data_IF_530549068158
#
_entry.id   IF_530549068158
#
_cell.length_a   1.000
_cell.length_b   1.000
_cell.length_c   1.000
_cell.angle_alpha   90.00
_cell.angle_beta   90.00
_cell.angle_gamma   90.00
#
_symmetry.space_group_name_H-M   'P 1'
#
loop_
_entity.id
_entity.type
_entity.pdbx_description
1 polymer ?
#
# COMPACT_ATOMS: atom_id res chain seq x y z
N UNK A 1 22.05 -39.59 -0.77
CA UNK A 1 22.97 -39.29 -1.64
C UNK A 1 21.85 -38.78 -3.23
N UNK A 2 20.88 -39.29 -3.66
CA UNK A 2 20.30 -39.18 -4.98
C UNK A 2 19.46 -38.01 -4.11
N UNK A 3 18.63 -37.76 -2.75
CA UNK A 3 17.95 -37.09 -2.11
C UNK A 3 18.88 -35.52 -2.24
N UNK A 4 20.20 -35.67 -1.24
CA UNK A 4 20.96 -34.26 -1.09
C UNK A 4 21.10 -33.88 -2.35
N UNK A 5 21.11 -34.37 -3.82
CA UNK A 5 21.46 -33.93 -5.12
C UNK A 5 20.14 -33.09 -5.79
N UNK A 6 18.66 -34.21 -4.95
CA UNK A 6 17.64 -33.14 -5.67
C UNK A 6 17.40 -31.97 -4.46
N UNK A 7 17.46 -31.61 -3.18
CA UNK A 7 17.98 -30.65 -2.08
C UNK A 7 18.93 -29.29 -2.79
N UNK A 8 20.08 -29.54 -3.26
CA UNK A 8 21.24 -28.87 -3.96
C UNK A 8 20.09 -28.27 -5.17
N UNK A 9 19.48 -29.13 -5.97
CA UNK A 9 18.32 -28.11 -7.29
C UNK A 9 17.89 -27.38 -6.94
N UNK A 10 16.85 -27.83 -5.73
CA UNK A 10 15.71 -27.26 -5.39
C UNK A 10 16.19 -25.74 -4.10
N UNK A 11 16.96 -25.59 -4.35
CA UNK A 11 18.11 -24.86 -3.22
C UNK A 11 18.38 -23.71 -4.38
N UNK A 12 18.95 -24.17 -5.62
CA UNK A 12 19.10 -23.37 -6.55
C UNK A 12 18.23 -23.10 -7.43
N UNK A 13 17.16 -23.48 -7.50
CA UNK A 13 16.00 -22.87 -8.17
C UNK A 13 15.22 -22.15 -7.19
N UNK A 14 15.31 -22.04 -6.04
CA UNK A 14 14.76 -21.31 -4.75
C UNK A 14 15.10 -19.97 -5.19
N UNK A 15 16.80 -19.60 -5.79
CA UNK A 15 17.36 -18.61 -5.58
C UNK A 15 18.37 -18.43 -4.37
N UNK A 16 18.56 -19.67 -3.79
CA UNK A 16 19.77 -19.62 -2.49
C UNK A 16 20.71 -19.15 -2.97
N UNK A 17 21.63 -19.01 -4.89
CA UNK A 17 22.98 -18.47 -4.59
C UNK A 17 22.71 -16.71 -4.69
N UNK A 18 21.60 -15.90 -4.42
CA UNK A 18 21.23 -14.78 -3.95
C UNK A 18 21.18 -14.29 -2.73
N UNK A 19 20.38 -15.12 -2.45
CA UNK A 19 19.27 -14.81 -0.47
C UNK A 19 19.92 -15.86 0.61
N UNK A 20 20.92 -16.69 0.16
CA UNK A 20 21.59 -17.91 0.99
C UNK A 20 22.80 -18.21 0.76
N UNK A 21 23.72 -18.03 0.43
CA UNK A 21 25.06 -18.09 -0.66
C UNK A 21 25.69 -19.04 0.46
N UNK A 22 25.43 -18.83 2.15
CA UNK A 22 26.68 -19.52 2.64
C UNK A 22 25.91 -21.04 3.18
N UNK A 23 24.93 -21.11 3.25
CA UNK A 23 23.99 -21.97 3.30
C UNK A 23 24.23 -23.42 2.00
N UNK A 24 24.25 -22.52 0.96
CA UNK A 24 23.77 -23.13 -0.35
C UNK A 24 26.00 -23.77 -0.51
N UNK A 25 26.40 -22.87 -0.48
CA UNK A 25 27.92 -23.34 0.14
C UNK A 25 28.35 -24.31 0.79
N UNK A 26 28.27 -24.81 2.02
CA UNK A 26 28.15 -25.35 2.95
C UNK A 26 27.12 -26.56 2.70
N UNK A 27 26.35 -26.80 1.64
CA UNK A 27 25.46 -28.15 1.35
C UNK A 27 26.42 -28.57 -0.11
N UNK A 28 27.13 -27.58 -0.51
CA UNK A 28 27.25 -28.22 -1.87
C UNK A 28 28.78 -28.80 -1.81
N UNK A 29 29.60 -28.30 -0.71
CA UNK A 29 31.23 -28.98 -0.06
C UNK A 29 30.35 -29.95 0.36
N UNK A 30 29.55 -30.36 1.72
CA UNK A 30 29.45 -31.21 2.20
C UNK A 30 28.77 -33.04 1.43
N UNK A 31 28.47 -31.87 -0.33
CA UNK A 31 27.75 -32.91 -0.84
C UNK A 31 29.26 -33.28 -2.08
N UNK A 32 30.09 -32.81 -1.82
CA UNK A 32 31.48 -32.86 -2.51
C UNK A 32 31.96 -33.98 -1.68
N UNK A 33 32.54 -34.00 -0.21
CA UNK A 33 33.00 -34.48 0.68
C UNK A 33 32.65 -35.68 0.60
N UNK A 34 31.22 -35.90 0.58
CA UNK A 34 29.87 -37.18 0.72
C UNK A 34 30.72 -38.05 -0.88
N UNK A 35 30.68 -37.37 -1.85
CA UNK A 35 31.09 -37.97 -3.23
C UNK A 35 32.35 -38.44 -2.78
N UNK A 36 33.53 -38.07 -2.56
CA UNK A 36 35.17 -38.51 -2.27
C UNK A 36 35.21 -39.53 -0.87
N UNK A 37 34.07 -40.05 0.14
CA UNK A 37 33.86 -40.53 1.21
C UNK A 37 33.06 -41.65 0.10
N UNK A 38 32.07 -41.72 -0.55
CA UNK A 38 31.60 -42.66 -1.16
C UNK A 38 32.96 -43.69 -2.11
N UNK A 39 33.64 -42.48 -2.89
CA UNK A 39 35.05 -43.14 -3.54
C UNK A 39 35.75 -43.54 -3.35
N UNK A 40 35.76 -43.53 -1.83
CA UNK A 40 36.65 -44.03 -0.99
C UNK A 40 36.12 -45.24 -0.36
N UNK A 41 34.99 -45.69 -0.65
CA UNK A 41 33.93 -46.92 0.34
C UNK A 41 33.32 -46.87 1.80
N UNK A 42 34.00 -45.35 1.97
CA UNK A 42 33.61 -44.98 3.42
C UNK A 42 32.12 -44.56 3.48
N UNK A 43 30.97 -45.58 3.28
CA UNK A 43 29.82 -45.44 3.25
C UNK A 43 29.01 -44.84 4.29
N UNK A 44 29.74 -45.68 5.44
CA UNK A 44 28.99 -44.33 6.57
C UNK A 44 28.97 -42.84 6.56
N UNK A 45 30.52 -42.49 6.66
CA UNK A 45 30.79 -41.39 6.54
C UNK A 45 30.25 -40.79 4.85
N UNK A 46 29.83 -41.24 3.99
CA UNK A 46 29.49 -40.33 2.92
C UNK A 46 27.74 -40.44 3.26
N UNK A 47 27.28 -41.29 3.92
CA UNK A 47 25.66 -40.98 4.20
C UNK A 47 25.36 -39.73 4.97
N UNK A 48 26.13 -39.60 6.01
CA UNK A 48 26.32 -38.77 7.41
C UNK A 48 26.88 -37.55 6.52
N UNK A 49 27.28 -37.25 5.76
CA UNK A 49 27.83 -36.36 4.88
C UNK A 49 26.81 -35.49 4.21
N UNK A 50 25.74 -36.44 3.25
CA UNK A 50 25.23 -36.48 2.18
C UNK A 50 23.75 -35.57 3.01
N UNK A 51 23.71 -36.41 4.51
CA UNK A 51 22.68 -36.38 5.18
C UNK A 51 22.31 -34.95 5.71
N UNK A 52 23.81 -34.47 6.38
CA UNK A 52 24.00 -32.81 6.50
C UNK A 52 23.93 -31.81 5.57
N UNK A 53 24.41 -32.50 4.21
CA UNK A 53 24.40 -31.37 2.47
C UNK A 53 22.62 -31.49 2.55
N UNK A 54 21.60 -32.55 2.91
CA UNK A 54 20.33 -32.32 2.60
C UNK A 54 19.74 -31.04 3.17
N UNK A 55 20.38 -31.15 4.70
CA UNK A 55 19.93 -30.45 5.87
C UNK A 55 19.77 -28.85 5.78
N UNK A 56 21.35 -28.38 5.11
CA UNK A 56 21.74 -27.07 4.55
C UNK A 56 21.11 -26.99 3.46
N UNK A 57 20.98 -27.94 2.18
CA UNK A 57 20.14 -27.28 1.29
C UNK A 57 18.68 -26.95 1.63
N UNK A 58 18.22 -27.73 2.68
CA UNK A 58 16.84 -27.44 2.86
C UNK A 58 16.65 -25.98 3.45
N UNK A 59 17.55 -26.01 4.44
CA UNK A 59 17.55 -24.43 5.10
C UNK A 59 18.13 -23.59 4.11
N UNK A 60 19.04 -23.48 3.07
CA UNK A 60 19.42 -22.53 2.21
C UNK A 60 18.25 -22.02 1.01
N UNK A 61 17.43 -23.58 0.66
CA UNK A 61 16.05 -23.35 -0.12
C UNK A 61 14.79 -22.49 1.02
N UNK A 62 14.70 -22.69 2.12
CA UNK A 62 13.47 -22.00 3.52
C UNK A 62 14.29 -20.29 3.23
N UNK A 63 15.30 -20.31 3.40
CA UNK A 63 16.22 -18.90 3.50
C UNK A 63 16.18 -18.12 2.12
N UNK A 64 16.01 -18.67 1.04
CA UNK A 64 15.79 -18.39 -0.23
C UNK A 64 14.57 -18.13 -0.58
N UNK A 65 13.26 -18.41 0.17
CA UNK A 65 11.83 -18.32 -0.20
C UNK A 65 11.70 -17.28 0.65
N UNK A 66 12.23 -17.45 1.95
CA UNK A 66 12.11 -16.16 3.02
C UNK A 66 12.10 -15.09 2.62
N UNK A 67 13.07 -14.58 1.63
CA UNK A 67 14.16 -13.55 1.37
C UNK A 67 13.36 -12.80 0.31
N UNK A 68 13.09 -14.02 -0.55
CA UNK A 68 12.09 -13.70 -2.06
C UNK A 68 10.83 -13.07 -1.78
N UNK A 69 10.06 -13.59 -0.84
CA UNK A 69 8.85 -13.51 -0.26
C UNK A 69 8.64 -12.01 0.46
N UNK A 70 9.80 -11.55 1.46
CA UNK A 70 9.98 -10.54 1.56
C UNK A 70 9.75 -9.48 1.09
N UNK A 71 10.53 -9.33 -0.09
CA UNK A 71 11.31 -8.86 -1.53
C UNK A 71 10.04 -8.16 -2.05
N UNK A 72 9.11 -9.50 -2.17
CA UNK A 72 7.57 -8.98 -2.87
C UNK A 72 7.04 -8.59 -2.07
N UNK A 73 6.71 -8.83 -0.84
CA UNK A 73 5.88 -7.60 0.22
C UNK A 73 6.23 -6.04 0.05
N UNK A 74 7.69 -6.18 0.25
CA UNK A 74 8.27 -4.76 -0.20
C UNK A 74 7.93 -4.14 -1.47
N UNK A 75 8.28 -4.62 -2.43
CA UNK A 75 7.88 -3.77 -3.65
C UNK A 75 5.91 -4.02 -3.66
N UNK A 76 5.06 -4.93 -3.21
CA UNK A 76 3.49 -4.56 -3.37
C UNK A 76 3.07 -3.13 -2.20
N UNK A 77 3.82 -3.35 -1.13
CA UNK A 77 3.90 -2.46 -0.18
C UNK A 77 4.17 -1.17 -0.66
N UNK A 78 5.51 -0.94 -1.44
CA UNK A 78 5.81 0.61 -1.76
C UNK A 78 4.59 0.63 -3.16
N UNK A 79 4.57 -0.09 -4.21
CA UNK A 79 3.59 0.21 -5.19
C UNK A 79 2.13 0.62 -4.56
N UNK A 80 1.99 -0.27 -3.49
CA UNK A 80 0.17 0.06 -3.06
C UNK A 80 0.24 1.83 -2.46
N UNK A 81 1.97 1.79 -1.86
CA UNK A 81 1.95 3.40 -1.28
C UNK A 81 1.60 4.40 -2.62
N UNK A 82 2.37 4.26 -3.77
CA UNK A 82 2.55 5.08 -4.39
C UNK A 82 0.73 5.32 -5.04
N UNK A 83 0.14 4.20 -5.35
CA UNK A 83 -1.06 4.19 -6.08
C UNK A 83 -1.98 5.10 -5.11
N UNK A 84 -2.01 5.01 -4.08
CA UNK A 84 -2.53 5.59 -3.15
C UNK A 84 -2.24 7.14 -3.16
N UNK A 85 -0.75 7.58 -3.10
CA UNK A 85 -0.39 8.81 -2.91
C UNK A 85 -0.87 9.17 -4.50
N UNK A 86 -0.59 8.85 -5.46
CA UNK A 86 -1.22 8.95 -7.15
C UNK A 86 -2.93 9.43 -7.14
N UNK A 87 -3.25 8.42 -5.95
CA UNK A 87 -5.51 8.99 -5.89
C UNK A 87 -5.26 9.76 -4.82
N UNK A 88 -4.81 10.27 -4.18
CA UNK A 88 -4.57 11.42 -3.47
C UNK A 88 -4.39 12.82 -4.18
N UNK A 89 -3.37 12.77 -4.91
CA UNK A 89 -3.08 13.62 -5.95
C UNK A 89 -4.41 14.11 -6.88
N UNK A 90 -5.00 12.76 -7.48
CA UNK A 90 -6.31 13.17 -8.30
C UNK A 90 -7.39 13.65 -7.54
N UNK A 91 -7.81 13.34 -6.53
CA UNK A 91 -8.72 13.51 -5.51
C UNK A 91 -8.29 14.91 -5.22
N UNK A 92 -7.11 15.53 -4.74
CA UNK A 92 -6.83 16.60 -4.29
C UNK A 92 -6.51 18.02 -5.73
N UNK A 93 -6.62 17.59 -7.32
CA UNK A 93 -6.28 18.18 -8.38
C UNK A 93 -8.05 18.37 -8.46
N UNK A 94 -8.71 17.61 -8.45
CA UNK A 94 -10.60 17.86 -8.68
C UNK A 94 -10.61 18.76 -7.59
N UNK A 95 -10.82 18.14 -6.15
CA UNK A 95 -11.12 19.42 -5.55
C UNK A 95 -10.49 20.91 -5.61
N UNK A 96 -9.25 20.80 -6.07
CA UNK A 96 -8.88 22.51 -6.69
C UNK A 96 -9.60 23.16 -7.73
N UNK A 97 -9.91 22.05 -8.80
CA UNK A 97 -11.06 22.70 -9.83
C UNK A 97 -12.39 23.10 -9.19
N UNK A 98 -12.48 22.16 -8.51
CA UNK A 98 -14.14 22.90 -7.98
C UNK A 98 -13.92 24.13 -7.05
N UNK A 99 -12.97 24.73 -6.23
CA UNK A 99 -12.66 25.64 -5.54
C UNK A 99 -12.35 26.34 -6.51
N UNK A 100 -11.59 26.59 -7.80
CA UNK A 100 -11.83 27.33 -8.59
C UNK A 100 -12.72 27.91 -9.37
N UNK A 101 -13.80 26.54 -9.64
CA UNK A 101 -15.08 26.80 -10.47
C UNK A 101 -15.97 27.95 -9.32
N UNK A 102 -16.13 27.34 -8.20
CA UNK A 102 -16.70 28.46 -6.90
C UNK A 102 -16.38 29.40 -6.77
N UNK A 103 -14.92 30.16 -7.30
CA UNK A 103 -14.87 31.54 -6.95
C UNK A 103 -14.99 32.23 -8.33
N UNK A 104 -15.23 31.35 -9.29
CA UNK A 104 -14.78 32.35 -10.45
C UNK A 104 -16.83 32.57 -10.81
N UNK A 105 -17.42 31.55 -10.41
CA UNK A 105 -19.06 32.19 -10.00
C UNK A 105 -19.39 33.24 -8.98
N UNK A 106 -18.46 33.31 -8.09
CA UNK A 106 -18.60 33.94 -7.16
C UNK A 106 -18.50 35.52 -7.35
N UNK A 107 -17.14 35.62 -8.32
CA UNK A 107 -17.10 36.54 -8.35
C UNK A 107 -18.00 37.18 -10.27
N UNK A 108 -18.57 36.31 -10.67
CA UNK A 108 -19.63 36.42 -11.82
C UNK A 108 -20.50 37.43 -11.22
N UNK A 109 -21.15 36.83 -10.41
CA UNK A 109 -22.25 37.43 -9.10
C UNK A 109 -21.67 38.62 -8.47
N UNK A 110 -20.68 38.97 -8.27
CA UNK A 110 -20.47 40.33 -7.49
C UNK A 110 -20.55 40.94 -9.21
N UNK A 111 -19.78 41.08 -10.07
CA UNK A 111 -20.06 41.99 -10.79
C UNK A 111 -21.82 42.37 -11.40
N UNK A 112 -22.47 41.24 -11.10
CA UNK A 112 -24.43 41.53 -11.40
C UNK A 112 -24.15 42.54 -10.62
N UNK A 113 -23.94 42.07 -9.16
CA UNK A 113 -24.97 43.00 -8.66
C UNK A 113 -24.43 44.74 -8.20
N UNK A 114 -23.09 45.06 -9.41
CA UNK A 114 -22.41 46.49 -9.18
C UNK A 114 -23.07 46.84 -10.25
N UNK A 115 -23.51 46.36 -11.18
CA UNK A 115 -25.03 46.97 -12.47
C UNK A 115 -25.89 47.13 -12.38
N UNK A 116 -26.83 46.50 -11.09
CA UNK A 116 -28.17 46.65 -10.71
C UNK A 116 -28.01 48.26 -9.28
N UNK A 117 -26.93 48.68 -9.57
CA UNK A 117 -26.82 50.03 -8.59
C UNK A 117 -26.69 50.95 -9.38
N UNK A 118 -27.20 51.52 -9.98
CA UNK A 118 -27.63 53.33 -9.97
C UNK A 118 -29.30 53.51 -9.53
N UNK A 119 -29.06 55.26 -8.88
CA UNK A 119 -30.39 55.08 -8.19
C UNK A 119 -31.49 55.49 -9.07
N UNK A 120 -32.22 55.29 -8.43
CA UNK A 120 -33.89 56.40 -9.47
C UNK A 120 -34.08 57.53 -9.98
N UNK A 121 -34.59 57.62 -10.89
CA UNK A 121 -35.29 58.80 -11.18
C UNK A 121 -36.01 58.01 -12.64
N UNK A 122 -37.41 58.82 -12.74
CA UNK A 122 -38.30 59.01 -13.63
C UNK A 122 -39.31 57.80 -13.97
N UNK A 123 -40.53 57.64 -13.43
CA UNK A 123 -41.79 58.09 -13.74
C UNK A 123 -42.11 56.94 -15.31
N UNK A 124 -43.32 55.78 -14.73
CA UNK A 124 -44.42 56.41 -15.65
C UNK A 124 -44.33 56.40 -17.35
N UNK A 125 -44.55 55.60 -17.96
CA UNK A 125 -45.11 55.65 -19.32
C UNK A 125 -45.26 54.31 -20.27
N UNK A 126 -46.62 53.93 -20.36
CA UNK A 126 -47.23 52.90 -21.11
C UNK A 126 -46.45 52.46 -22.35
N UNK A 127 -45.77 51.58 -22.44
CA UNK A 127 -45.25 50.97 -23.94
C UNK A 127 -45.84 49.24 -23.79
N UNK A 128 -46.63 49.27 -25.36
CA UNK A 128 -47.11 48.10 -25.40
C UNK A 128 -46.20 46.97 -25.64
N UNK A 129 -46.31 45.62 -25.14
CA UNK A 129 -45.09 44.62 -25.20
C UNK A 129 -45.51 44.10 -27.17
N UNK A 130 -44.08 43.86 -27.31
CA UNK A 130 -44.17 42.81 -28.53
C UNK A 130 -44.42 41.21 -28.59
N UNK A 131 -44.36 40.73 -29.17
CA UNK A 131 -45.22 39.23 -29.71
C UNK A 131 -43.12 38.70 -29.04
N UNK A 132 -42.87 37.81 -28.54
CA UNK A 132 -41.66 36.72 -28.10
C UNK A 132 -41.42 36.28 -29.97
N UNK A 133 -39.70 36.14 -30.27
CA UNK A 133 -39.26 35.78 -31.75
C UNK A 133 -39.11 34.46 -31.16
N UNK A 134 -40.08 33.02 -32.14
CA UNK A 134 -39.90 31.72 -32.21
C UNK A 134 -38.48 32.07 -32.16
N UNK A 135 -37.72 31.42 -31.20
CA UNK A 135 -36.39 30.11 -30.92
C UNK A 135 -36.74 28.51 -30.53
N UNK A 136 -36.13 28.15 -31.86
CA UNK A 136 -36.50 26.67 -31.74
C UNK A 136 -35.78 26.29 -30.18
N UNK A 137 -36.78 25.43 -29.20
CA UNK A 137 -36.21 24.60 -28.65
C UNK A 137 -34.58 24.11 -28.57
N UNK A 138 -33.40 24.34 -27.59
CA UNK A 138 -32.34 23.03 -28.00
C UNK A 138 -32.96 21.49 -27.36
N UNK A 139 -32.58 21.09 -28.65
CA UNK A 139 -33.72 19.42 -28.92
C UNK A 139 -32.57 18.96 -27.26
N UNK A 140 -34.14 18.55 -26.71
CA UNK A 140 -33.49 17.90 -25.10
C UNK A 140 -32.13 17.29 -25.69
N UNK A 141 -31.24 17.08 -24.69
CA UNK A 141 -30.30 16.00 -24.86
C UNK A 141 -31.04 14.66 -24.57
N UNK A 142 -30.94 14.25 -25.48
CA UNK A 142 -31.83 12.53 -24.73
C UNK A 142 -31.05 11.86 -23.65
N UNK A 143 -31.63 11.66 -22.52
CA UNK A 143 -31.19 10.70 -21.78
C UNK A 143 -30.20 9.68 -22.13
N UNK A 144 -29.19 9.48 -22.31
CA UNK A 144 -28.06 8.60 -23.23
C UNK A 144 -28.77 7.45 -21.71
N UNK A 145 -29.61 6.74 -22.22
CA UNK A 145 -30.31 5.15 -21.26
C UNK A 145 -28.65 4.13 -21.32
N UNK A 146 -27.62 3.77 -20.46
CA UNK A 146 -27.16 3.01 -20.24
C UNK A 146 -27.74 1.53 -20.98
N UNK A 147 -27.25 1.04 -22.28
CA UNK A 147 -27.55 -0.11 -22.36
C UNK A 147 -27.78 -1.11 -21.75
N UNK A 148 -29.25 -2.05 -21.41
CA UNK A 148 -29.39 -3.06 -21.16
C UNK A 148 -28.98 -3.93 -21.61
N UNK A 149 -27.78 -4.47 -20.73
CA UNK A 149 -27.02 -6.09 -21.39
C UNK A 149 -26.14 -6.40 -20.38
N UNK A 150 -26.74 -7.01 -19.08
CA UNK A 150 -25.48 -8.14 -18.49
C UNK A 150 -25.82 -7.84 -16.97
N UNK A 151 -26.31 -8.69 -16.36
CA UNK A 151 -27.13 -9.01 -14.88
C UNK A 151 -26.11 -8.30 -14.13
N UNK A 152 -26.70 -7.84 -13.26
CA UNK A 152 -26.01 -7.47 -11.82
C UNK A 152 -27.49 -8.36 -10.94
N UNK A 153 -26.96 -9.64 -10.29
CA UNK A 153 -27.34 -10.61 -9.56
C UNK A 153 -27.44 -9.78 -8.22
N UNK A 154 -28.53 -9.40 -8.02
CA UNK A 154 -28.60 -8.60 -6.47
C UNK A 154 -28.93 -9.88 -5.24
N UNK A 155 -27.98 -9.49 -4.47
CA UNK A 155 -27.82 -10.30 -3.47
C UNK A 155 -29.26 -9.85 -2.56
N UNK A 156 -29.83 -10.87 -1.91
CA UNK A 156 -30.76 -10.70 -0.69
C UNK A 156 -30.15 -10.49 0.42
N UNK A 157 -30.63 -9.06 0.73
CA UNK A 157 -30.46 -8.04 2.23
C UNK A 157 -30.75 -9.44 3.21
N UNK A 158 -29.51 -9.67 4.08
CA UNK A 158 -29.78 -10.37 5.30
C UNK A 158 -30.02 -9.08 5.94
N UNK A 159 -31.07 -9.52 6.81
CA UNK A 159 -32.07 -8.55 8.22
C UNK A 159 -30.89 -8.36 8.74
N UNK A 160 -30.73 -7.41 9.46
CA UNK A 160 -31.14 -7.00 10.90
C UNK A 160 -30.62 -7.43 11.76
N UNK A 161 -29.68 -7.68 12.15
CA UNK A 161 -29.25 -8.11 14.15
C UNK A 161 -29.05 -7.23 14.34
N UNK A 162 -30.36 -6.78 15.33
CA UNK A 162 -29.76 -6.08 16.56
C UNK A 162 -28.77 -6.46 17.64
N UNK A 163 -27.66 -6.17 18.16
CA UNK A 163 -27.34 -6.43 19.26
C UNK A 163 -26.27 -4.80 19.39
N UNK A 164 -25.83 -5.03 21.18
CA UNK A 164 -26.60 -3.81 22.01
C UNK A 164 -25.34 -2.85 22.39
N UNK A 165 -25.13 -1.94 22.73
CA UNK A 165 -24.40 -0.96 23.69
C UNK A 165 -23.03 -1.05 23.73
N UNK A 166 -22.30 -0.06 23.29
CA UNK A 166 -20.92 -0.02 23.00
C UNK A 166 -20.81 1.38 23.59
N UNK A 167 -20.14 1.61 24.50
CA UNK A 167 -19.83 2.75 25.08
C UNK A 167 -18.70 3.43 24.65
N UNK A 168 -18.85 4.56 24.48
CA UNK A 168 -17.99 5.70 23.44
C UNK A 168 -16.76 6.16 24.97
N UNK A 169 -15.24 5.88 24.81
CA UNK A 169 -14.42 6.84 25.52
C UNK A 169 -14.14 8.00 24.74
N UNK A 170 -14.51 9.09 25.29
CA UNK A 170 -13.71 10.12 24.94
C UNK A 170 -12.42 10.23 24.48
N UNK A 171 -11.60 10.69 23.71
CA UNK A 171 -10.47 11.62 23.43
C UNK A 171 -10.13 13.03 24.27
N UNK A 172 -9.31 12.57 25.45
CA UNK A 172 -8.14 13.27 26.05
C UNK A 172 -8.19 12.85 27.64
N UNK A 173 -7.01 12.32 28.07
CA UNK A 173 -5.98 12.08 28.87
C UNK A 173 -4.72 12.15 28.82
N UNK A 174 -4.49 12.96 29.20
CA UNK A 174 -2.39 12.94 28.92
C UNK A 174 -1.99 11.62 29.51
N UNK A 175 -0.95 10.85 29.14
CA UNK A 175 0.09 9.73 30.13
C UNK A 175 0.77 10.63 30.84
N UNK A 176 0.75 10.52 31.87
CA UNK A 176 1.28 11.39 33.00
C UNK A 176 2.70 10.70 32.98
N UNK A 177 3.92 10.95 33.61
CA UNK A 177 4.93 10.20 34.14
C UNK A 177 4.93 8.58 34.27
N UNK A 178 5.65 7.73 33.67
CA UNK A 178 6.68 6.65 33.78
C UNK A 178 7.82 6.63 33.40
N UNK A 179 8.82 6.70 34.20
CA UNK A 179 10.35 5.95 34.02
C UNK A 179 10.41 4.90 33.23
N UNK A 180 11.35 5.06 32.30
CA UNK A 180 12.70 3.91 32.64
C UNK A 180 13.91 4.12 32.88
N UNK A 181 13.97 3.71 34.03
CA UNK A 181 15.41 3.27 34.40
C UNK A 181 15.95 1.60 34.20
N UNK A 182 16.79 1.89 33.40
CA UNK A 182 17.88 1.16 32.23
C UNK A 182 18.86 2.05 31.69
N UNK A 183 19.95 2.12 31.89
CA UNK A 183 21.23 3.05 30.72
C UNK A 183 21.86 2.40 31.68
N UNK A 184 22.25 1.08 31.65
CA UNK A 184 23.90 0.88 32.45
C UNK A 184 24.49 1.47 30.64
N UNK A 185 25.52 2.63 30.95
CA UNK A 185 26.19 3.40 30.06
C UNK A 185 27.36 3.05 30.71
N UNK A 186 28.65 2.83 29.95
CA UNK A 186 29.84 2.28 30.69
C UNK A 186 31.15 3.38 31.18
N UNK A 187 31.53 2.61 32.26
CA UNK A 187 33.08 3.52 32.98
C UNK A 187 33.08 4.18 32.18
N UNK A 188 33.39 6.11 32.53
CA UNK A 188 34.62 6.84 32.37
C UNK A 188 35.26 7.26 33.36
N UNK A 189 35.49 6.61 34.64
CA UNK A 189 36.02 7.43 35.77
C UNK A 189 36.98 8.16 35.53
N UNK A 190 37.79 9.46 35.32
CA UNK A 190 38.32 10.35 35.16
C UNK A 190 38.32 10.71 36.78
N UNK A 191 39.61 9.79 37.42
CA UNK A 191 40.12 10.95 38.33
C UNK A 191 41.74 10.82 38.22
N UNK A 192 42.13 11.84 38.33
CA UNK A 192 42.19 13.13 39.81
C UNK A 192 43.59 13.19 39.70
N UNK A 193 44.47 13.77 39.55
CA UNK A 193 45.76 14.05 39.74
C UNK A 193 45.59 15.00 40.95
N UNK A 194 46.39 14.72 41.86
CA UNK A 194 46.76 15.89 43.11
C UNK A 194 48.14 15.76 43.51
N UNK A 195 48.89 16.74 43.71
CA UNK A 195 50.08 17.20 43.55
C UNK A 195 51.39 16.86 44.36
#
# INVERSE_FOLDING_TARGET
>A
MNEAQARLQSARDAGAADYAPVDLGFAQDKFQQAQAAFANRKYADAENLAEESRADAELATAKARLAAARSQIQNKTQENASLRAEGQQVVAAAAQREQQEQAQLQQLQQQQQQQQADPAGATSSSIPTPPPPDMPAPSSSTLSQPSQGGGFQTMPEQQQQTLPDQTLPQPGQSPASGQPADSNNPDTGNQGGHP
#
